data_IF_066008268466
#
_entry.id   IF_066008268466
#
_cell.length_a   1.000
_cell.length_b   1.000
_cell.length_c   1.000
_cell.angle_alpha   90.00
_cell.angle_beta   90.00
_cell.angle_gamma   90.00
#
_symmetry.space_group_name_H-M   'P 1'
#
loop_
_entity.id
_entity.type
_entity.pdbx_description
1 polymer ?
#
# COMPACT_ATOMS: atom_id res chain seq x y z
N UNK A 1 47.88 23.11 15.30
CA UNK A 1 47.67 22.24 16.02
C UNK A 1 46.79 20.91 15.26
N UNK A 2 47.04 20.24 13.75
CA UNK A 2 48.21 19.12 14.42
C UNK A 2 47.62 18.29 15.90
N UNK A 3 48.09 17.23 16.19
CA UNK A 3 48.27 16.07 15.32
C UNK A 3 47.23 14.66 16.02
N UNK A 4 46.74 13.48 15.34
CA UNK A 4 47.00 12.49 14.26
C UNK A 4 46.88 11.21 15.60
N UNK A 5 46.15 9.83 14.96
CA UNK A 5 46.68 8.60 15.85
C UNK A 5 45.90 7.82 16.64
N UNK A 6 45.79 7.15 16.34
CA UNK A 6 45.31 6.07 15.25
C UNK A 6 44.83 4.69 15.52
N UNK A 7 44.47 3.52 15.03
CA UNK A 7 44.37 2.01 15.44
C UNK A 7 43.06 1.22 15.82
N UNK A 8 42.39 0.50 15.08
CA UNK A 8 42.62 -0.82 14.48
C UNK A 8 42.02 -1.15 13.28
N UNK A 9 42.57 -1.28 12.36
CA UNK A 9 42.59 -1.84 10.99
C UNK A 9 41.21 -3.12 11.00
N UNK A 10 40.48 -3.22 10.18
CA UNK A 10 40.07 -4.71 9.77
C UNK A 10 40.04 -4.74 8.64
N UNK A 11 40.91 -4.67 7.26
CA UNK A 11 41.21 -5.42 6.13
C UNK A 11 41.56 -6.74 6.24
N UNK A 12 41.59 -7.82 6.06
CA UNK A 12 41.80 -8.93 5.61
C UNK A 12 41.04 -9.91 5.25
N UNK A 13 40.16 -10.39 4.11
CA UNK A 13 40.34 -11.28 3.43
C UNK A 13 40.11 -11.45 1.96
N UNK A 14 41.83 -10.99 1.45
CA UNK A 14 41.83 -11.76 0.28
C UNK A 14 42.85 -12.37 0.31
N UNK A 15 41.96 -14.16 0.27
CA UNK A 15 43.21 -15.19 0.19
C UNK A 15 42.97 -16.46 -0.52
N UNK A 16 42.74 -15.82 -1.73
CA UNK A 16 42.85 -16.87 -3.35
C UNK A 16 44.19 -18.12 -2.86
N UNK A 17 44.17 -19.27 -3.23
CA UNK A 17 45.37 -20.24 -2.92
C UNK A 17 45.75 -20.29 -4.76
N UNK A 18 46.90 -21.09 -5.03
CA UNK A 18 47.52 -20.84 -6.14
C UNK A 18 47.55 -22.13 -7.21
N UNK A 19 47.69 -21.99 -8.33
CA UNK A 19 47.42 -22.92 -9.45
C UNK A 19 47.51 -24.29 -9.00
N UNK A 20 47.25 -25.71 -9.50
CA UNK A 20 47.27 -26.75 -9.77
C UNK A 20 47.08 -27.52 -10.94
N UNK A 21 48.71 -27.30 -11.93
CA UNK A 21 48.14 -27.51 -12.87
C UNK A 21 48.67 -28.92 -12.72
N UNK A 22 47.38 -29.92 -12.99
CA UNK A 22 47.98 -31.42 -12.61
C UNK A 22 47.26 -31.60 -14.52
N UNK A 23 48.57 -32.09 -15.33
CA UNK A 23 48.72 -32.46 -16.34
C UNK A 23 47.51 -33.54 -16.40
N UNK A 24 46.76 -33.60 -16.92
CA UNK A 24 45.77 -34.60 -17.59
C UNK A 24 46.52 -35.14 -19.34
N UNK A 25 47.78 -35.75 -18.95
CA UNK A 25 48.17 -36.45 -19.85
C UNK A 25 47.97 -38.19 -19.92
N UNK A 26 47.12 -38.75 -20.77
CA UNK A 26 46.89 -39.90 -21.03
C UNK A 26 45.86 -40.87 -20.20
N UNK A 27 44.64 -40.64 -20.69
CA UNK A 27 44.00 -42.37 -20.27
C UNK A 27 43.61 -42.33 -21.75
N UNK A 28 44.22 -43.49 -21.92
CA UNK A 28 44.06 -44.68 -22.91
C UNK A 28 42.23 -45.03 -23.34
N UNK A 29 41.61 -44.40 -24.17
CA UNK A 29 40.17 -45.55 -24.72
C UNK A 29 39.67 -47.05 -24.33
N UNK A 30 38.94 -47.27 -23.72
CA UNK A 30 38.40 -48.39 -23.88
C UNK A 30 37.31 -48.67 -23.09
N UNK A 31 36.23 -48.56 -22.80
CA UNK A 31 35.20 -49.40 -21.92
C UNK A 31 33.80 -48.88 -23.15
N UNK A 32 33.33 -50.20 -23.52
CA UNK A 32 32.30 -50.15 -24.10
C UNK A 32 31.24 -50.19 -23.38
N UNK A 33 30.05 -48.81 -22.89
CA UNK A 33 29.17 -49.03 -22.24
C UNK A 33 28.51 -49.54 -22.91
N UNK A 34 27.25 -50.71 -22.84
CA UNK A 34 26.47 -51.23 -23.63
C UNK A 34 25.33 -50.01 -23.87
N UNK A 35 25.40 -49.20 -25.11
CA UNK A 35 24.02 -48.51 -25.45
C UNK A 35 22.66 -49.26 -25.18
N UNK A 36 22.26 -49.65 -23.97
CA UNK A 36 20.45 -49.93 -23.37
C UNK A 36 19.81 -48.98 -24.37
N UNK A 37 18.87 -49.35 -25.95
CA UNK A 37 18.45 -48.51 -26.32
C UNK A 37 17.26 -47.93 -25.45
N UNK A 38 17.78 -46.39 -25.40
CA UNK A 38 16.89 -45.49 -25.22
C UNK A 38 15.59 -46.02 -25.63
N UNK A 39 14.74 -46.20 -25.20
CA UNK A 39 13.03 -46.49 -25.33
C UNK A 39 12.63 -45.42 -25.67
N UNK A 40 12.23 -44.95 -26.84
CA UNK A 40 12.02 -43.80 -27.70
C UNK A 40 10.99 -43.05 -26.51
N UNK A 41 11.11 -42.37 -26.23
CA UNK A 41 10.17 -41.48 -25.06
C UNK A 41 9.42 -40.88 -26.16
N UNK A 42 7.86 -41.32 -26.15
CA UNK A 42 6.37 -41.36 -27.43
C UNK A 42 6.60 -40.01 -26.42
N UNK A 43 6.41 -38.97 -27.72
CA UNK A 43 6.28 -37.57 -27.28
C UNK A 43 4.51 -37.24 -27.68
N UNK A 44 3.61 -38.16 -27.29
CA UNK A 44 2.47 -38.14 -27.78
C UNK A 44 2.18 -36.96 -27.79
N UNK A 45 1.99 -36.28 -28.64
CA UNK A 45 1.72 -35.03 -28.87
C UNK A 45 0.32 -34.57 -28.44
N UNK A 46 -0.64 -33.66 -28.10
CA UNK A 46 -1.68 -32.66 -27.57
C UNK A 46 -2.12 -33.04 -28.69
N UNK A 47 -4.06 -33.63 -29.37
CA UNK A 47 -4.53 -33.84 -30.64
C UNK A 47 -5.17 -32.12 -30.78
N UNK A 48 -5.29 -32.14 -32.30
CA UNK A 48 -5.96 -30.62 -31.98
C UNK A 48 -7.25 -30.46 -31.85
N UNK A 49 -8.19 -31.19 -31.61
CA UNK A 49 -9.75 -31.61 -30.69
C UNK A 49 -9.39 -31.32 -29.59
N UNK A 50 -8.72 -31.60 -28.88
CA UNK A 50 -8.37 -31.79 -27.59
C UNK A 50 -7.93 -29.99 -26.77
N UNK A 51 -7.53 -29.38 -27.91
CA UNK A 51 -7.31 -27.85 -27.66
C UNK A 51 -8.55 -27.32 -27.78
N UNK A 52 -9.12 -27.52 -29.19
CA UNK A 52 -10.25 -26.28 -29.41
C UNK A 52 -11.74 -27.09 -28.31
N UNK A 53 -11.97 -28.06 -27.34
CA UNK A 53 -12.47 -28.57 -26.76
C UNK A 53 -12.21 -27.60 -25.37
N UNK A 54 -10.74 -27.56 -25.17
CA UNK A 54 -10.27 -26.47 -24.04
C UNK A 54 -10.67 -25.28 -24.06
N UNK A 55 -10.60 -24.32 -25.17
CA UNK A 55 -10.76 -23.13 -25.84
C UNK A 55 -12.26 -22.85 -25.73
N UNK A 56 -12.89 -23.78 -25.98
CA UNK A 56 -14.40 -23.91 -26.08
C UNK A 56 -14.87 -23.69 -24.76
N UNK A 57 -14.81 -24.75 -23.66
CA UNK A 57 -14.92 -24.71 -22.58
C UNK A 57 -14.92 -23.83 -21.67
N UNK A 58 -13.79 -23.06 -21.99
CA UNK A 58 -13.01 -22.11 -21.20
C UNK A 58 -13.67 -20.77 -21.84
N UNK A 59 -14.13 -20.60 -23.02
CA UNK A 59 -14.92 -19.72 -23.30
C UNK A 59 -16.16 -19.37 -22.95
N UNK A 60 -16.92 -20.82 -22.60
CA UNK A 60 -18.25 -20.12 -22.20
C UNK A 60 -18.40 -20.10 -20.58
N UNK A 61 -17.06 -20.74 -19.70
CA UNK A 61 -17.25 -20.47 -18.52
C UNK A 61 -16.76 -19.10 -17.96
N UNK A 62 -15.40 -18.24 -19.31
CA UNK A 62 -15.58 -16.72 -19.02
C UNK A 62 -16.65 -15.72 -19.17
N UNK A 63 -17.72 -16.36 -20.19
CA UNK A 63 -18.69 -15.62 -20.69
C UNK A 63 -19.57 -15.36 -19.35
N UNK A 64 -19.60 -16.50 -19.01
CA UNK A 64 -20.27 -16.34 -17.37
C UNK A 64 -19.84 -15.78 -16.28
N UNK A 65 -18.56 -15.44 -16.08
CA UNK A 65 -17.77 -15.27 -14.93
C UNK A 65 -18.02 -13.85 -14.88
N UNK A 66 -17.80 -13.01 -16.02
CA UNK A 66 -17.43 -11.78 -16.53
C UNK A 66 -18.63 -10.97 -15.93
N UNK A 67 -20.18 -10.70 -16.40
CA UNK A 67 -21.28 -9.81 -15.66
C UNK A 67 -20.97 -9.86 -14.38
N UNK A 68 -20.91 -10.69 -13.42
CA UNK A 68 -20.42 -11.35 -11.97
C UNK A 68 -19.23 -10.21 -11.44
N UNK A 69 -18.37 -10.94 -11.94
CA UNK A 69 -16.91 -9.96 -11.82
C UNK A 69 -16.81 -8.55 -12.04
N UNK A 70 -17.36 -8.10 -12.85
CA UNK A 70 -17.88 -6.23 -13.17
C UNK A 70 -18.88 -5.65 -11.58
N UNK A 71 -19.49 -6.41 -10.98
CA UNK A 71 -20.52 -5.87 -9.82
C UNK A 71 -19.28 -6.11 -8.65
N UNK A 72 -18.78 -7.35 -8.35
CA UNK A 72 -17.80 -7.38 -7.47
C UNK A 72 -16.88 -6.80 -7.76
N UNK A 73 -16.17 -6.28 -8.28
CA UNK A 73 -15.37 -5.27 -8.13
C UNK A 73 -15.93 -3.99 -7.94
N UNK A 74 -17.15 -3.57 -8.37
CA UNK A 74 -17.74 -2.45 -7.67
C UNK A 74 -18.18 -2.31 -6.53
N UNK A 75 -18.53 -3.47 -5.96
CA UNK A 75 -18.68 -3.28 -4.72
C UNK A 75 -17.72 -3.38 -3.80
N UNK A 76 -16.61 -4.12 -4.22
CA UNK A 76 -14.77 -4.48 -3.24
C UNK A 76 -14.78 -2.60 -3.39
N UNK A 77 -14.64 -1.55 -4.24
CA UNK A 77 -14.87 -0.35 -4.29
C UNK A 77 -15.50 0.69 -3.30
N UNK A 78 -16.81 0.09 -3.45
CA UNK A 78 -17.82 0.72 -2.05
C UNK A 78 -17.52 0.13 -0.47
N UNK A 79 -17.10 -1.16 -0.52
CA UNK A 79 -16.57 -1.58 0.96
C UNK A 79 -15.42 -0.86 1.17
N UNK A 80 -14.39 -0.46 0.19
CA UNK A 80 -13.08 -0.17 0.74
C UNK A 80 -13.58 1.27 1.05
N UNK A 81 -14.21 1.85 0.43
CA UNK A 81 -14.32 3.20 0.99
C UNK A 81 -15.29 3.34 2.34
N UNK A 82 -15.65 2.45 2.54
CA UNK A 82 -16.87 2.63 3.62
C UNK A 82 -16.07 1.87 4.38
N UNK A 83 -15.16 1.20 4.62
CA UNK A 83 -14.34 0.28 5.51
C UNK A 83 -12.98 1.65 5.89
N UNK A 84 -12.12 2.36 4.83
CA UNK A 84 -11.60 3.73 5.56
C UNK A 84 -12.41 5.04 6.03
N UNK A 85 -13.67 4.90 5.92
CA UNK A 85 -14.16 5.85 6.26
C UNK A 85 -14.84 5.65 7.77
N UNK A 86 -14.88 4.41 8.03
CA UNK A 86 -15.37 3.48 9.57
C UNK A 86 -14.35 3.80 10.19
N UNK A 87 -12.99 3.14 9.76
CA UNK A 87 -11.89 3.39 10.55
C UNK A 87 -11.59 4.58 10.62
N UNK A 88 -12.02 5.81 9.81
CA UNK A 88 -11.50 7.48 10.26
C UNK A 88 -12.54 7.67 11.30
N UNK A 89 -13.99 7.48 11.29
CA UNK A 89 -14.71 7.92 12.29
C UNK A 89 -14.51 7.19 13.75
N UNK A 90 -14.00 5.93 14.10
CA UNK A 90 -13.33 5.27 14.88
C UNK A 90 -12.31 6.30 15.68
N UNK A 91 -11.57 6.98 14.61
CA UNK A 91 -10.23 7.38 15.19
C UNK A 91 -10.64 8.78 15.17
N UNK A 92 -11.54 9.76 14.80
CA UNK A 92 -11.94 10.87 15.29
C UNK A 92 -12.47 10.62 16.73
N UNK A 93 -13.36 9.62 16.88
CA UNK A 93 -14.28 9.16 18.01
C UNK A 93 -13.50 9.09 19.23
N UNK A 94 -12.19 8.41 18.83
CA UNK A 94 -10.85 8.09 20.03
C UNK A 94 -10.33 9.76 20.25
N UNK A 95 -9.74 10.51 19.34
CA UNK A 95 -9.54 11.80 19.27
C UNK A 95 -9.97 12.50 19.80
N UNK A 96 -11.52 12.77 19.82
CA UNK A 96 -12.00 13.68 20.61
C UNK A 96 -12.53 13.13 22.05
N UNK A 97 -12.40 11.84 22.34
CA UNK A 97 -12.52 11.35 23.68
C UNK A 97 -11.32 11.78 24.38
N UNK A 98 -9.87 12.07 23.85
CA UNK A 98 -8.67 11.66 23.89
C UNK A 98 -8.91 13.17 24.28
N UNK A 99 -8.97 13.86 23.73
CA UNK A 99 -9.22 15.78 24.09
C UNK A 99 -9.83 16.13 25.24
N UNK A 100 -11.21 15.57 24.77
CA UNK A 100 -12.17 16.11 26.37
C UNK A 100 -11.57 15.42 27.46
N UNK A 101 -11.10 14.15 27.39
CA UNK A 101 -10.53 13.72 28.91
C UNK A 101 -9.41 14.50 29.12
N UNK A 102 -8.72 15.22 28.57
CA UNK A 102 -7.51 15.86 28.91
C UNK A 102 -8.05 17.72 29.03
N UNK A 103 -9.13 17.71 29.41
CA UNK A 103 -9.97 18.94 29.41
C UNK A 103 -9.09 20.45 28.23
N UNK A 104 -8.99 19.27 27.25
CA UNK A 104 -7.88 20.04 26.72
C UNK A 104 -8.49 21.30 25.55
N UNK A 105 -8.52 22.53 26.19
CA UNK A 105 -9.28 23.48 25.10
C UNK A 105 -7.93 24.13 24.25
N UNK A 106 -6.79 24.13 23.80
CA UNK A 106 -5.80 24.45 23.57
C UNK A 106 -6.14 24.90 22.22
N UNK A 107 -7.14 24.46 21.57
CA UNK A 107 -6.61 24.84 20.11
C UNK A 107 -5.13 24.78 19.38
N UNK A 108 -4.41 23.20 19.75
CA UNK A 108 -3.25 23.06 19.56
C UNK A 108 -3.02 21.77 19.71
N UNK A 109 -1.40 21.03 19.49
CA UNK A 109 -0.97 19.41 19.41
C UNK A 109 -1.63 19.23 20.78
N UNK A 110 -2.48 17.80 20.82
CA UNK A 110 -2.74 17.22 22.26
C UNK A 110 -1.24 16.01 21.89
N UNK A 111 -0.80 16.40 23.51
CA UNK A 111 0.41 15.55 23.59
C UNK A 111 0.19 13.35 23.67
N UNK A 112 -0.70 13.58 24.84
CA UNK A 112 -1.68 12.57 25.15
C UNK A 112 -2.30 11.47 23.86
N UNK A 113 -2.23 11.81 22.55
CA UNK A 113 -2.62 11.73 21.36
C UNK A 113 -1.97 11.17 20.19
N UNK A 114 -2.02 9.90 19.89
CA UNK A 114 -1.02 9.80 18.21
C UNK A 114 0.43 9.90 18.99
N UNK A 115 1.26 10.42 17.81
CA UNK A 115 2.24 11.04 17.80
C UNK A 115 2.33 12.02 18.91
N UNK A 116 1.50 12.72 19.50
CA UNK A 116 1.45 13.86 20.68
C UNK A 116 1.57 15.56 19.30
N UNK A 117 0.85 15.15 18.14
CA UNK A 117 1.34 16.31 17.10
C UNK A 117 -0.08 16.16 15.98
N UNK A 118 -1.04 16.06 16.83
CA UNK A 118 -2.45 16.30 16.30
C UNK A 118 -3.14 17.39 16.79
N UNK A 119 -3.20 18.44 16.13
CA UNK A 119 -3.85 19.44 16.72
C UNK A 119 -5.31 19.51 16.48
N UNK A 120 -6.05 19.90 17.88
CA UNK A 120 -7.34 19.44 17.76
C UNK A 120 -8.22 21.51 18.22
N UNK A 121 -8.89 21.80 16.80
CA UNK A 121 -9.88 22.60 17.25
C UNK A 121 -10.54 23.05 18.93
N UNK A 122 -11.55 23.88 19.67
CA UNK A 122 -12.27 24.25 20.59
C UNK A 122 -13.43 23.23 20.38
N UNK A 123 -13.79 22.86 19.55
CA UNK A 123 -15.00 21.49 19.59
C UNK A 123 -14.07 20.15 19.75
N UNK A 124 -12.82 19.68 20.08
CA UNK A 124 -12.16 19.08 20.51
C UNK A 124 -12.06 17.96 18.99
N UNK A 125 -11.83 18.47 17.75
CA UNK A 125 -11.98 17.94 16.55
C UNK A 125 -10.89 18.09 16.36
N UNK A 126 -9.70 16.90 15.48
CA UNK A 126 -8.40 16.90 14.76
C UNK A 126 -8.77 17.90 13.49
N UNK A 127 -7.78 18.76 13.58
CA UNK A 127 -7.77 19.96 12.73
C UNK A 127 -6.22 20.57 11.69
N UNK A 128 -5.19 19.49 12.26
CA UNK A 128 -3.77 19.90 11.82
C UNK A 128 -2.88 18.67 12.15
N UNK A 129 -1.54 18.95 12.01
CA UNK A 129 -0.74 18.11 12.58
C UNK A 129 0.42 19.25 12.84
N UNK A 130 0.18 20.72 12.62
CA UNK A 130 1.52 21.74 12.08
C UNK A 130 1.22 22.76 12.80
N UNK A 131 0.06 22.71 14.03
CA UNK A 131 -0.02 23.81 15.31
C UNK A 131 -0.02 25.41 14.50
N UNK A 132 -0.12 25.67 13.40
CA UNK A 132 -1.16 26.92 12.70
C UNK A 132 -2.61 26.42 12.73
N UNK A 133 -3.36 27.32 13.41
CA UNK A 133 -5.15 27.19 13.68
C UNK A 133 -5.20 28.27 12.07
N UNK A 134 -5.94 27.32 11.30
CA UNK A 134 -6.22 28.11 10.36
C UNK A 134 -7.58 27.11 9.86
N UNK A 135 -7.87 28.26 8.51
CA UNK A 135 -9.24 27.73 7.78
C UNK A 135 -8.78 26.00 6.83
N UNK A 136 -9.72 25.15 6.90
CA UNK A 136 -9.09 23.75 6.35
C UNK A 136 -8.99 23.97 4.34
N UNK A 137 -7.39 23.45 4.53
CA UNK A 137 -6.92 23.22 3.16
C UNK A 137 -6.50 21.72 3.02
N UNK A 138 -6.29 21.53 1.69
CA UNK A 138 -6.09 20.28 0.92
C UNK A 138 -4.43 19.47 2.01
N UNK A 139 -3.53 20.71 2.21
CA UNK A 139 -2.45 20.20 3.38
C UNK A 139 -2.90 19.59 4.82
N UNK A 140 -4.04 20.37 4.96
CA UNK A 140 -4.56 19.92 6.45
C UNK A 140 -5.24 18.46 7.02
N UNK A 141 -6.09 18.66 5.71
CA UNK A 141 -6.67 17.56 5.45
C UNK A 141 -5.71 15.98 5.24
N UNK A 142 -4.73 16.34 4.75
CA UNK A 142 -3.32 15.07 4.10
C UNK A 142 -2.55 14.85 5.89
N UNK A 143 -2.72 16.34 6.79
CA UNK A 143 -2.13 16.08 7.87
C UNK A 143 -2.76 15.09 9.06
N UNK A 144 -4.20 15.43 8.79
CA UNK A 144 -5.26 15.05 9.91
C UNK A 144 -4.89 13.47 9.22
N UNK A 145 -5.25 13.31 8.09
CA UNK A 145 -5.46 11.61 7.43
C UNK A 145 -4.19 10.52 8.30
N UNK A 146 -3.07 11.28 8.08
CA UNK A 146 -1.51 10.59 8.57
C UNK A 146 -1.25 10.82 10.13
N UNK A 147 -2.48 11.61 10.60
CA UNK A 147 -2.38 11.65 11.83
C UNK A 147 -3.14 10.89 12.46
N UNK A 148 -4.42 10.42 12.16
CA UNK A 148 -5.36 9.62 12.16
C UNK A 148 -5.56 8.25 12.28
N UNK A 149 -4.99 7.73 10.72
CA UNK A 149 -4.83 6.56 10.59
C UNK A 149 -3.30 6.17 10.69
N UNK A 150 -3.47 4.48 11.17
CA UNK A 150 -2.52 4.04 11.69
C UNK A 150 -2.81 2.53 11.36
N UNK A 151 -1.87 1.57 9.90
CA UNK A 151 -1.73 2.17 8.60
C UNK A 151 -2.55 3.31 8.20
N UNK A 152 -2.46 4.14 7.21
CA UNK A 152 -2.85 4.81 6.62
C UNK A 152 -3.22 4.44 4.93
N UNK A 153 -4.06 4.22 4.04
CA UNK A 153 -3.84 4.27 2.93
C UNK A 153 -3.40 5.48 2.46
N UNK A 154 -2.63 5.28 1.01
CA UNK A 154 -1.95 5.80 0.63
C UNK A 154 -2.85 7.65 -0.11
N UNK A 155 -2.29 8.26 0.23
CA UNK A 155 -2.95 9.58 -0.24
C UNK A 155 -2.31 10.88 -0.96
N UNK A 156 -2.93 11.77 -1.59
CA UNK A 156 -1.93 12.93 -1.86
C UNK A 156 -3.04 14.41 -1.88
N UNK A 157 -2.28 15.04 -2.35
CA UNK A 157 -3.30 16.66 -2.67
C UNK A 157 -3.41 17.01 -4.25
N UNK A 158 -2.25 16.12 -4.81
CA UNK A 158 -2.44 16.18 -6.36
C UNK A 158 -3.53 16.22 -6.80
N UNK A 159 -4.20 17.45 -8.35
CA UNK A 159 -5.34 16.78 -8.71
C UNK A 159 -5.39 15.37 -9.65
N UNK A 160 -4.24 15.13 -9.91
CA UNK A 160 -3.71 13.58 -10.40
C UNK A 160 -2.89 12.81 -9.85
N UNK A 161 -2.79 11.08 -9.91
CA UNK A 161 -1.74 11.13 -9.73
C UNK A 161 -2.42 9.31 -9.20
N UNK A 162 -1.57 8.89 -8.41
CA UNK A 162 -2.14 6.97 -8.72
C UNK A 162 -1.98 6.44 -7.22
N UNK A 163 -2.32 7.51 -5.95
CA UNK A 163 -2.36 7.22 -4.57
C UNK A 163 -4.14 6.77 -4.22
N UNK A 164 -4.35 5.88 -3.58
CA UNK A 164 -5.99 5.51 -3.04
C UNK A 164 -6.61 7.00 -3.15
N UNK A 165 -6.39 7.84 -2.28
CA UNK A 165 -6.86 9.00 -1.94
C UNK A 165 -6.16 10.31 -2.16
N UNK A 166 -7.39 11.16 -2.49
CA UNK A 166 -7.15 12.21 -2.55
C UNK A 166 -7.40 13.18 -1.51
N UNK A 167 -6.65 14.13 -0.70
CA UNK A 167 -6.99 15.06 -0.14
C UNK A 167 -7.67 16.46 -0.82
N UNK A 168 -8.83 16.79 -0.52
CA UNK A 168 -8.57 18.13 -0.81
C UNK A 168 -9.67 18.89 0.59
N UNK A 169 -9.67 20.44 0.78
CA UNK A 169 -10.05 21.10 1.56
C UNK A 169 -10.60 21.87 1.00
N UNK A 170 -11.78 22.50 1.83
CA UNK A 170 -12.06 23.52 1.70
C UNK A 170 -13.68 24.63 2.94
N UNK A 171 -13.37 25.91 3.10
CA UNK A 171 -13.88 26.43 4.57
C UNK A 171 -13.66 25.58 5.72
N UNK A 172 -14.67 24.50 6.17
CA UNK A 172 -14.55 23.81 8.02
C UNK A 172 -14.44 22.39 7.34
N UNK A 173 -14.37 21.71 5.69
CA UNK A 173 -14.72 20.10 5.43
C UNK A 173 -13.22 19.81 4.59
N UNK A 174 -12.97 19.05 5.07
CA UNK A 174 -11.93 17.90 4.06
C UNK A 174 -12.45 16.98 3.45
N UNK A 175 -12.76 16.95 2.34
CA UNK A 175 -13.54 16.01 1.40
C UNK A 175 -11.96 14.86 1.45
N UNK A 176 -12.11 13.69 1.06
CA UNK A 176 -11.26 12.57 0.65
C UNK A 176 -12.03 11.85 -0.64
N UNK A 177 -11.88 11.94 -1.34
CA UNK A 177 -11.99 11.46 -2.90
C UNK A 177 -11.06 10.01 -3.24
N UNK A 178 -11.82 9.10 -3.68
CA UNK A 178 -11.38 7.68 -3.97
C UNK A 178 -10.58 7.74 -5.38
N UNK A 179 -9.96 6.94 -5.61
CA UNK A 179 -9.12 7.45 -6.98
C UNK A 179 -9.07 6.13 -7.79
N UNK A 180 -9.34 5.37 -7.22
CA UNK A 180 -9.07 3.85 -7.77
C UNK A 180 -9.88 3.14 -9.02
N UNK A 181 -10.84 4.31 -8.78
CA UNK A 181 -12.34 3.85 -9.77
C UNK A 181 -12.32 5.14 -10.61
N UNK A 182 -12.81 4.47 -11.97
CA UNK A 182 -13.56 5.25 -12.79
C UNK A 182 -14.92 5.73 -13.18
N UNK A 183 -15.69 7.08 -13.62
CA UNK A 183 -15.20 7.44 -12.46
C UNK A 183 -15.04 7.82 -11.68
N UNK A 184 -13.86 8.49 -10.53
CA UNK A 184 -13.94 8.63 -9.60
C UNK A 184 -14.99 9.51 -8.83
N UNK A 185 -15.98 9.45 -8.60
CA UNK A 185 -17.33 9.79 -8.02
C UNK A 185 -17.21 9.89 -6.30
N UNK A 186 -16.78 8.23 -5.77
CA UNK A 186 -16.61 7.56 -4.30
C UNK A 186 -15.74 8.87 -3.59
N UNK A 187 -16.72 9.37 -2.48
CA UNK A 187 -15.77 10.36 -1.75
C UNK A 187 -16.83 10.05 -0.32
N UNK A 188 -15.86 10.65 0.89
CA UNK A 188 -16.15 11.23 1.85
C UNK A 188 -15.91 12.43 1.91
N UNK A 189 -16.80 12.88 3.34
CA UNK A 189 -16.45 14.40 3.57
C UNK A 189 -15.99 14.10 5.19
N UNK A 190 -15.22 14.97 6.03
CA UNK A 190 -15.13 15.50 7.49
C UNK A 190 -15.09 16.91 7.82
N UNK A 191 -16.11 16.94 8.59
CA UNK A 191 -16.27 18.25 8.93
C UNK A 191 -15.38 18.28 10.31
N UNK A 192 -14.14 19.59 9.86
CA UNK A 192 -13.50 20.16 11.66
C UNK A 192 -14.33 20.52 12.70
N UNK A 193 -15.63 21.70 11.89
CA UNK A 193 -16.65 22.31 13.26
C UNK A 193 -17.17 21.19 13.65
N UNK A 194 -17.78 20.15 13.05
CA UNK A 194 -18.21 19.23 13.94
C UNK A 194 -18.41 18.04 14.21
N UNK A 195 -16.93 17.37 13.38
CA UNK A 195 -16.96 16.10 13.50
C UNK A 195 -17.63 15.14 12.64
N UNK A 196 -18.66 15.46 12.11
CA UNK A 196 -19.52 14.72 11.40
C UNK A 196 -18.82 14.11 10.18
N UNK A 197 -19.55 13.14 9.40
CA UNK A 197 -18.59 12.34 8.62
C UNK A 197 -19.60 11.63 7.50
N UNK A 198 -19.83 12.11 5.87
CA UNK A 198 -20.70 11.47 5.23
C UNK A 198 -20.13 11.51 4.36
N UNK A 199 -20.46 9.89 3.56
CA UNK A 199 -20.12 9.34 2.60
C UNK A 199 -20.65 9.17 1.61
N UNK A 200 -20.64 9.74 0.63
CA UNK A 200 -20.98 9.75 -0.89
C UNK A 200 -21.08 9.13 -1.82
N UNK A 201 -21.73 8.44 -2.53
CA UNK A 201 -21.55 7.27 -3.66
C UNK A 201 -21.06 5.88 -2.53
N UNK A 202 -21.77 5.67 -1.69
CA UNK A 202 -20.80 4.91 -1.05
C UNK A 202 -20.45 3.53 -1.52
#
# INVERSE_FOLDING_TARGET
MLNLLQIVDNRAHSRAPPQEMLNQKNKPSTSALPLTPSAGRACTGFTVLELIIVIVITGLLAASAWPRFMELKEEAHRSSVAATAGAFRSAIGMANAACIASNFAGQDNLPSFGAGNVDFNANCFPSSTNGRNGNVNRNRCLQVWNGLLSPAPSISTAPTGTTDFRAQGGGTTCRYTYRKDAPTSRFFTYSTATGAIVVTNP
#
